data_IF_049723788012
#
_entry.id   IF_049723788012
#
_cell.length_a   1.000
_cell.length_b   1.000
_cell.length_c   1.000
_cell.angle_alpha   90.00
_cell.angle_beta   90.00
_cell.angle_gamma   90.00
#
_symmetry.space_group_name_H-M   'P 1'
#
loop_
_entity.id
_entity.type
_entity.pdbx_description
1 polymer ?
#
# COMPACT_ATOMS: atom_id res chain seq x y z
N UNK A 1 -1.47 8.51 -18.83
CA UNK A 1 -1.27 7.75 -16.94
C UNK A 1 -0.21 8.52 -16.28
N UNK A 2 -0.50 9.01 -15.31
CA UNK A 2 0.23 9.70 -14.32
C UNK A 2 1.21 8.82 -13.67
N UNK A 3 2.29 8.50 -13.71
CA UNK A 3 3.01 7.27 -12.86
C UNK A 3 3.30 8.20 -11.46
N UNK A 4 3.44 7.62 -10.56
CA UNK A 4 3.38 8.09 -9.04
C UNK A 4 5.12 7.73 -8.53
N UNK A 5 5.99 8.60 -9.65
CA UNK A 5 7.37 8.28 -9.27
C UNK A 5 7.53 9.13 -7.86
N UNK A 6 8.28 8.43 -6.95
CA UNK A 6 8.99 9.05 -5.43
C UNK A 6 7.37 9.67 -5.10
N UNK A 7 6.47 8.97 -5.35
CA UNK A 7 5.18 9.16 -4.25
C UNK A 7 5.27 7.73 -3.55
N UNK A 8 5.24 7.55 -2.49
CA UNK A 8 4.63 6.39 -1.56
C UNK A 8 3.38 6.87 -0.54
N UNK A 9 2.74 7.81 -0.52
CA UNK A 9 1.93 7.93 0.04
C UNK A 9 0.26 7.61 -0.48
N UNK A 10 -0.12 6.72 -0.63
CA UNK A 10 -1.70 6.15 -0.98
C UNK A 10 -2.74 7.42 -0.88
N UNK A 11 -2.80 8.06 -0.10
CA UNK A 11 -3.74 9.03 0.07
C UNK A 11 -3.45 9.82 -1.39
N UNK A 12 -2.38 10.35 -1.41
CA UNK A 12 -1.61 11.38 -2.62
C UNK A 12 -1.76 10.96 -3.54
N UNK A 13 -1.39 9.54 -4.04
CA UNK A 13 -1.40 8.56 -5.32
C UNK A 13 -3.18 8.82 -5.63
N UNK A 14 -4.42 8.58 -4.94
CA UNK A 14 -5.83 8.48 -5.25
C UNK A 14 -6.23 10.11 -5.46
N UNK A 15 -5.97 10.77 -4.32
CA UNK A 15 -6.28 12.58 -4.72
C UNK A 15 -5.78 13.18 -5.91
N UNK A 16 -4.41 12.77 -6.46
CA UNK A 16 -4.18 13.46 -7.06
C UNK A 16 -4.58 12.73 -8.51
N UNK A 17 -4.63 11.27 -8.34
CA UNK A 17 -5.58 10.74 -9.71
C UNK A 17 -3.81 10.40 -10.64
N UNK A 18 -3.59 9.56 -9.69
CA UNK A 18 -1.99 9.44 -9.99
C UNK A 18 -2.33 7.42 -10.31
N UNK A 19 -1.86 6.34 -11.19
CA UNK A 19 -2.32 5.46 -11.39
C UNK A 19 -1.87 4.49 -10.18
N UNK A 20 -2.91 4.00 -10.03
CA UNK A 20 -2.27 3.34 -8.54
C UNK A 20 -3.34 1.42 -9.30
N UNK A 21 -2.01 0.49 -9.13
CA UNK A 21 -2.79 -0.92 -9.03
C UNK A 21 -3.45 -1.31 -8.06
N UNK A 22 -4.78 -1.66 -8.00
CA UNK A 22 -5.32 -2.20 -6.50
C UNK A 22 -4.84 -3.64 -6.91
N UNK A 23 -4.55 -3.89 -5.39
CA UNK A 23 -4.49 -5.28 -5.01
C UNK A 23 -4.77 -5.41 -3.37
N UNK A 24 -6.14 -4.73 -3.30
CA UNK A 24 -6.99 -4.86 -1.98
C UNK A 24 -7.39 -6.19 -1.64
N UNK A 25 -7.54 -7.37 -3.04
CA UNK A 25 -7.74 -8.92 -2.58
C UNK A 25 -6.18 -9.83 -2.31
N UNK A 26 -5.52 -8.75 -1.81
CA UNK A 26 -4.55 -9.91 -0.85
C UNK A 26 -4.19 -9.29 0.16
N UNK A 27 -4.88 -8.79 0.71
CA UNK A 27 -5.53 -8.39 2.30
C UNK A 27 -5.89 -9.81 2.76
N UNK A 28 -6.45 -10.30 2.59
CA UNK A 28 -7.29 -11.49 3.18
C UNK A 28 -5.88 -13.11 3.04
N UNK A 29 -5.04 -12.84 2.29
CA UNK A 29 -3.79 -13.10 2.48
C UNK A 29 -2.33 -12.82 3.33
N UNK A 30 -3.02 -11.96 3.26
CA UNK A 30 -1.97 -10.82 4.29
C UNK A 30 -2.31 -11.46 5.96
N UNK A 31 -3.58 -11.32 6.03
CA UNK A 31 -3.62 -11.50 7.50
C UNK A 31 -3.47 -13.11 7.43
N UNK A 32 -4.05 -13.56 6.76
CA UNK A 32 -3.70 -14.98 7.25
C UNK A 32 -2.09 -15.76 7.20
N UNK A 33 -1.60 -14.55 6.77
CA UNK A 33 0.05 -15.38 6.76
C UNK A 33 0.92 -15.35 8.00
N UNK A 34 0.19 -14.93 9.20
CA UNK A 34 0.65 -14.47 10.31
C UNK A 34 0.43 -13.43 10.85
N UNK A 35 0.86 -13.71 12.34
CA UNK A 35 0.23 -12.18 13.37
C UNK A 35 1.97 -11.21 13.31
N UNK A 36 2.96 -12.00 12.88
CA UNK A 36 4.14 -10.99 12.44
C UNK A 36 4.42 -11.22 10.90
N UNK A 37 4.87 -9.93 10.38
CA UNK A 37 4.69 -10.66 8.57
C UNK A 37 6.43 -9.33 8.53
N UNK A 38 7.08 -10.26 8.30
CA UNK A 38 8.55 -9.73 8.00
C UNK A 38 9.03 -9.42 6.32
N UNK A 39 8.91 -8.17 5.96
CA UNK A 39 9.26 -8.16 4.96
C UNK A 39 10.50 -8.01 4.86
N UNK A 40 11.67 -8.99 4.29
CA UNK A 40 13.01 -8.81 4.14
C UNK A 40 13.44 -7.61 3.04
N UNK A 41 14.55 -7.34 2.66
CA UNK A 41 15.01 -5.86 2.10
C UNK A 41 15.05 -6.16 0.38
N UNK A 42 14.03 -6.35 -0.04
CA UNK A 42 14.48 -5.82 -1.43
C UNK A 42 13.92 -4.16 -1.33
N UNK A 43 14.78 -3.29 -1.98
CA UNK A 43 15.37 -1.71 -2.35
C UNK A 43 14.10 -1.20 -3.17
N UNK A 44 13.28 -0.42 -2.75
CA UNK A 44 12.13 0.08 -3.60
C UNK A 44 11.14 -1.04 -3.99
N UNK A 45 11.07 -2.24 -3.28
CA UNK A 45 9.73 -2.56 -3.26
C UNK A 45 8.26 -2.23 -3.12
N UNK A 46 8.30 -1.38 -2.63
CA UNK A 46 7.48 -0.61 -2.17
C UNK A 46 6.45 -1.20 -1.04
N UNK A 47 6.75 -1.11 0.03
CA UNK A 47 6.55 -1.68 1.01
C UNK A 47 6.09 -0.32 1.89
N UNK A 48 6.78 0.76 1.59
CA UNK A 48 6.33 2.00 2.40
C UNK A 48 4.70 2.62 1.88
N UNK A 49 4.42 2.04 0.53
CA UNK A 49 3.10 2.30 -0.26
C UNK A 49 2.41 1.36 0.12
N UNK A 50 2.74 0.23 0.78
CA UNK A 50 1.69 -0.80 1.21
C UNK A 50 1.36 -0.67 2.50
N UNK A 51 2.43 -0.31 3.38
CA UNK A 51 1.83 0.63 4.55
C UNK A 51 0.93 1.99 4.98
N UNK A 52 1.29 2.47 4.06
CA UNK A 52 0.18 3.58 3.83
C UNK A 52 -1.32 3.46 3.18
N UNK A 53 -1.01 2.42 2.29
CA UNK A 53 -2.44 1.76 2.01
C UNK A 53 -3.04 1.03 3.03
N UNK A 54 -2.55 0.25 3.88
CA UNK A 54 -2.96 -0.61 4.84
C UNK A 54 -3.63 0.85 5.63
N UNK A 55 -2.43 1.46 6.23
CA UNK A 55 -3.46 2.22 7.05
C UNK A 55 -4.81 3.02 6.90
N UNK A 56 -4.49 3.74 5.42
CA UNK A 56 -6.18 3.74 4.40
C UNK A 56 -7.14 2.95 4.85
N UNK A 57 -6.94 2.12 4.63
CA UNK A 57 -7.45 1.18 4.60
C UNK A 57 -8.30 0.36 5.81
N UNK A 58 -7.36 0.54 7.19
CA UNK A 58 -8.44 -0.14 8.43
C UNK A 58 -8.02 1.31 9.16
N UNK A 59 -8.35 2.58 8.97
CA UNK A 59 -8.35 3.66 9.44
C UNK A 59 -9.86 3.88 9.45
N UNK A 60 -10.78 3.44 10.48
CA UNK A 60 -12.51 3.40 10.24
C UNK A 60 -12.67 4.75 10.53
N UNK A 61 -11.85 5.67 11.08
CA UNK A 61 -12.35 7.26 11.73
C UNK A 61 -11.93 8.26 10.91
N UNK A 62 -11.58 8.03 9.65
CA UNK A 62 -11.01 8.88 7.95
C UNK A 62 -12.11 9.63 7.83
#
# INVERSE_FOLDING_TARGET
>A
MKFPYGISDFDSIITRGHHYVDRTDHIPLLEGAGDQLLFLRPRRFGKSLLLSMLENYYDLNK
#
